data_IF_881995240516
#
_entry.id   IF_881995240516
#
_cell.length_a   1.000
_cell.length_b   1.000
_cell.length_c   1.000
_cell.angle_alpha   90.00
_cell.angle_beta   90.00
_cell.angle_gamma   90.00
#
_symmetry.space_group_name_H-M   'P 1'
#
loop_
_entity.id
_entity.type
_entity.pdbx_description
1 polymer ?
#
# COMPACT_ATOMS: atom_id res chain seq x y z
N UNK A 1 -45.76 10.50 23.97
CA UNK A 1 -45.21 10.75 22.94
C UNK A 1 -44.48 9.38 22.56
N UNK A 2 -44.92 8.98 21.69
CA UNK A 2 -43.88 7.43 20.98
C UNK A 2 -42.75 8.09 19.88
N UNK A 3 -41.78 7.76 20.18
CA UNK A 3 -40.87 8.21 19.02
C UNK A 3 -40.58 7.25 17.73
N UNK A 4 -40.78 8.12 16.53
CA UNK A 4 -40.77 7.43 15.27
C UNK A 4 -39.97 6.41 15.15
N UNK A 5 -40.29 5.27 14.75
CA UNK A 5 -39.46 4.08 14.31
C UNK A 5 -38.37 4.50 13.32
N UNK A 6 -38.51 5.68 12.34
CA UNK A 6 -37.35 6.06 11.69
C UNK A 6 -36.66 6.80 12.58
N UNK A 7 -36.28 7.41 13.09
CA UNK A 7 -35.44 7.70 14.28
C UNK A 7 -34.54 6.19 14.78
N UNK A 8 -35.27 4.95 14.64
CA UNK A 8 -34.37 3.98 14.78
C UNK A 8 -33.54 3.18 13.80
N UNK A 9 -34.55 3.22 12.57
CA UNK A 9 -34.15 2.49 11.35
C UNK A 9 -34.61 3.01 10.16
N UNK A 10 -33.55 4.07 9.70
CA UNK A 10 -33.54 4.94 8.24
C UNK A 10 -33.28 3.86 6.96
N UNK A 11 -34.56 3.20 6.83
CA UNK A 11 -34.57 2.19 5.82
C UNK A 11 -34.33 3.17 4.46
N UNK A 12 -33.19 3.57 4.00
CA UNK A 12 -32.98 3.91 2.36
C UNK A 12 -33.20 2.93 1.20
N UNK A 13 -34.30 2.88 0.70
CA UNK A 13 -34.25 1.94 -0.29
C UNK A 13 -33.45 2.40 -1.16
N UNK A 14 -32.13 2.05 -1.80
CA UNK A 14 -31.41 2.62 -3.07
C UNK A 14 -31.75 0.72 -3.76
N UNK A 15 -32.37 1.15 -4.69
CA UNK A 15 -32.57 0.54 -5.84
C UNK A 15 -31.11 -0.39 -6.09
N UNK A 16 -30.83 -1.59 -5.69
CA UNK A 16 -29.50 -2.36 -5.93
C UNK A 16 -29.69 -2.55 -7.42
N UNK A 17 -29.05 -1.85 -8.08
CA UNK A 17 -29.09 -2.46 -9.97
C UNK A 17 -29.00 -3.20 -9.70
N UNK A 18 -29.71 -4.38 -10.71
CA UNK A 18 -29.36 -5.36 -11.27
C UNK A 18 -27.95 -6.32 -11.13
N UNK A 19 -28.05 -7.83 -10.38
CA UNK A 19 -27.31 -8.39 -10.37
C UNK A 19 -25.48 -7.95 -10.16
N UNK A 20 -25.06 -6.97 -9.22
CA UNK A 20 -23.51 -6.51 -9.09
C UNK A 20 -23.12 -7.79 -8.91
N UNK A 21 -21.92 -7.97 -8.90
CA UNK A 21 -20.60 -8.70 -8.35
C UNK A 21 -20.61 -8.36 -6.45
N UNK A 22 -20.45 -8.85 -5.94
CA UNK A 22 -20.48 -8.81 -4.47
C UNK A 22 -19.33 -7.96 -4.47
N UNK A 23 -19.62 -6.59 -3.39
CA UNK A 23 -18.54 -5.30 -3.70
C UNK A 23 -17.21 -5.75 -2.98
N UNK A 24 -15.88 -5.61 -3.79
CA UNK A 24 -15.19 -5.52 -3.77
C UNK A 24 -14.85 -5.13 -2.66
N UNK A 25 -13.85 -5.50 -1.66
CA UNK A 25 -13.52 -5.12 -0.80
C UNK A 25 -12.06 -4.96 0.12
N UNK A 26 -11.03 -5.28 -1.21
CA UNK A 26 -9.89 -5.26 -1.37
C UNK A 26 -9.46 -3.48 -0.64
N UNK A 27 -8.59 -4.16 0.17
CA UNK A 27 -7.75 -3.09 0.73
C UNK A 27 -6.27 -2.07 0.06
N UNK A 28 -6.03 -1.03 0.39
CA UNK A 28 -5.03 -0.43 -0.44
C UNK A 28 -3.86 0.05 0.42
N UNK A 29 -2.86 -0.31 0.42
CA UNK A 29 -1.90 0.16 1.21
C UNK A 29 -1.10 1.30 0.38
N UNK A 30 -1.17 2.59 0.90
CA UNK A 30 -0.28 3.79 0.52
C UNK A 30 0.91 4.07 0.92
N UNK A 31 1.94 3.60 -0.22
CA UNK A 31 3.45 3.44 0.25
C UNK A 31 4.22 4.77 -0.42
N UNK A 32 5.53 4.71 0.28
CA UNK A 32 6.36 5.61 -0.16
C UNK A 32 7.66 5.05 -1.08
N UNK A 33 7.55 3.11 -1.16
CA UNK A 33 8.51 2.94 -1.94
C UNK A 33 8.77 3.29 -3.36
N UNK A 34 9.79 2.96 -3.55
CA UNK A 34 10.25 3.49 -4.44
C UNK A 34 10.11 2.97 -5.75
N UNK A 35 9.71 1.30 -5.53
CA UNK A 35 9.41 0.24 -6.60
C UNK A 35 7.78 0.59 -7.01
N UNK A 36 6.78 1.53 -6.28
CA UNK A 36 5.57 1.76 -6.65
C UNK A 36 5.60 2.36 -7.83
N UNK A 37 5.09 1.95 -8.79
CA UNK A 37 4.98 3.31 -9.96
C UNK A 37 3.87 4.25 -9.41
N UNK A 38 4.33 5.32 -10.25
CA UNK A 38 3.49 6.33 -9.56
C UNK A 38 2.17 6.70 -10.08
N UNK A 39 2.38 6.20 -11.77
CA UNK A 39 0.56 6.22 -12.43
C UNK A 39 0.25 4.94 -12.89
N UNK A 40 0.27 3.95 -11.82
CA UNK A 40 -0.55 2.77 -11.93
C UNK A 40 -0.66 1.68 -10.71
N UNK A 41 -1.54 1.46 -9.95
CA UNK A 41 -1.82 0.60 -9.07
C UNK A 41 -1.58 -1.05 -9.03
N UNK A 42 -0.49 -1.39 -8.02
CA UNK A 42 -0.03 -2.74 -7.98
C UNK A 42 -1.56 -3.21 -7.47
N UNK A 43 -1.55 -4.78 -8.32
CA UNK A 43 -2.78 -5.73 -7.29
C UNK A 43 -1.96 -7.05 -6.73
N UNK A 44 -1.89 -7.33 -6.40
CA UNK A 44 -1.35 -8.78 -5.61
C UNK A 44 -2.65 -9.88 -4.96
N UNK A 45 -2.59 -11.18 -5.01
CA UNK A 45 -3.36 -12.01 -4.38
C UNK A 45 -2.98 -12.48 -3.79
N UNK A 46 -1.79 -12.74 -3.57
CA UNK A 46 -1.18 -13.56 -2.28
C UNK A 46 0.38 -12.89 -1.85
N UNK A 47 0.48 -13.10 -0.49
CA UNK A 47 1.66 -12.40 0.26
C UNK A 47 2.94 -12.88 -0.54
N UNK A 48 3.31 -13.64 -1.41
CA UNK A 48 4.18 -14.35 -1.97
C UNK A 48 4.62 -13.60 -2.83
N UNK A 49 3.56 -12.79 -3.70
CA UNK A 49 4.12 -12.33 -5.03
C UNK A 49 4.22 -10.82 -4.88
N UNK A 50 3.77 -10.41 -3.26
CA UNK A 50 4.31 -9.08 -2.90
C UNK A 50 5.91 -9.30 -2.12
N UNK A 51 6.19 -10.50 -1.89
CA UNK A 51 7.35 -10.83 -1.57
C UNK A 51 8.26 -10.39 -2.70
N UNK A 52 7.97 -11.57 -3.71
CA UNK A 52 8.96 -11.34 -5.04
C UNK A 52 8.62 -10.17 -5.72
N UNK A 53 7.77 -9.27 -5.60
CA UNK A 53 7.81 -7.67 -6.41
C UNK A 53 9.07 -6.76 -5.48
N UNK A 54 8.75 -6.46 -3.96
CA UNK A 54 9.22 -5.78 -3.31
C UNK A 54 10.33 -6.43 -2.22
N UNK A 55 10.55 -7.90 -2.40
CA UNK A 55 11.83 -8.60 -1.59
C UNK A 55 10.76 -8.97 -0.22
N UNK A 56 11.48 -9.65 0.21
CA UNK A 56 11.02 -10.88 1.41
C UNK A 56 11.38 -9.85 2.51
N UNK A 57 12.35 -8.70 2.67
CA UNK A 57 12.28 -8.10 4.22
C UNK A 57 11.50 -6.41 3.27
N UNK A 58 10.53 -6.52 2.48
CA UNK A 58 10.32 -5.34 2.89
C UNK A 58 8.89 -5.59 3.59
N UNK A 59 8.57 -4.14 3.79
CA UNK A 59 7.70 -3.49 5.11
C UNK A 59 6.31 -4.45 4.24
N UNK A 60 6.09 -3.71 3.11
CA UNK A 60 4.60 -4.07 2.34
C UNK A 60 4.55 -5.54 2.30
N UNK A 61 5.81 -6.90 2.28
CA UNK A 61 5.44 -7.77 2.51
C UNK A 61 5.46 -8.34 3.86
N UNK A 62 6.25 -7.58 4.63
CA UNK A 62 5.34 -8.29 6.15
C UNK A 62 4.37 -8.11 6.34
N UNK A 63 3.82 -6.75 6.03
CA UNK A 63 2.05 -6.68 6.65
C UNK A 63 1.36 -7.01 5.66
N UNK A 64 1.62 -7.92 4.10
CA UNK A 64 0.90 -8.34 4.06
C UNK A 64 0.84 -10.41 4.22
N UNK A 65 1.40 -10.54 4.86
CA UNK A 65 2.11 -11.87 5.13
C UNK A 65 1.85 -12.18 6.44
N UNK A 66 2.03 -11.38 7.13
CA UNK A 66 1.77 -11.43 8.71
C UNK A 66 0.20 -11.24 9.19
N UNK A 67 -0.16 -9.75 8.20
CA UNK A 67 -1.47 -9.30 9.07
C UNK A 67 -2.84 -9.87 7.83
N UNK A 68 -2.60 -8.81 6.51
CA UNK A 68 -3.23 -8.82 5.62
C UNK A 68 -4.43 -9.97 5.04
N UNK A 69 -3.27 -10.79 4.25
CA UNK A 69 -3.91 -11.88 3.57
C UNK A 69 -4.39 -13.16 4.87
N UNK A 70 -4.08 -12.49 6.17
CA UNK A 70 -4.25 -13.78 7.01
C UNK A 70 -6.21 -13.36 7.78
N UNK A 71 -6.53 -12.24 7.59
CA UNK A 71 -8.16 -11.92 7.80
C UNK A 71 -7.88 -11.96 9.43
N UNK A 72 -9.08 -12.66 9.47
CA UNK A 72 -9.05 -12.49 11.23
C UNK A 72 -9.45 -13.81 11.80
N UNK A 73 -9.11 -14.34 13.09
CA UNK A 73 -9.18 -15.32 13.44
C UNK A 73 -10.32 -16.15 13.18
N UNK A 74 -11.26 -17.07 12.66
CA UNK A 74 -12.48 -17.50 12.51
C UNK A 74 -13.06 -17.17 11.32
N UNK A 75 -12.53 -16.61 10.68
CA UNK A 75 -12.90 -15.98 9.09
C UNK A 75 -13.13 -17.09 8.23
N UNK A 76 -13.87 -16.88 7.55
CA UNK A 76 -13.97 -18.40 6.21
C UNK A 76 -13.55 -17.62 5.38
N UNK A 77 -14.07 -16.36 4.33
CA UNK A 77 -13.22 -15.75 3.41
C UNK A 77 -11.68 -15.14 4.01
N UNK A 78 -10.56 -15.07 3.28
CA UNK A 78 -9.40 -14.31 3.24
C UNK A 78 -9.98 -12.91 2.28
N UNK A 79 -8.81 -11.96 2.62
CA UNK A 79 -8.49 -10.83 1.39
C UNK A 79 -8.17 -11.26 0.08
N UNK A 80 -9.04 -10.93 -0.89
CA UNK A 80 -9.01 -11.67 -2.05
C UNK A 80 -8.20 -11.46 -2.77
N UNK A 81 -7.65 -9.63 -2.46
CA UNK A 81 -6.73 -9.43 -3.38
C UNK A 81 -6.05 -7.91 -2.46
N UNK A 82 -4.71 -7.42 -2.86
CA UNK A 82 -4.07 -6.22 -2.07
C UNK A 82 -3.74 -5.27 -3.06
N UNK A 83 -4.03 -3.75 -3.19
CA UNK A 83 -3.75 -3.13 -3.88
C UNK A 83 -2.64 -2.18 -3.36
N UNK A 84 -1.77 -1.89 -3.93
CA UNK A 84 -0.56 -1.09 -3.66
C UNK A 84 -0.76 0.09 -4.16
N UNK A 85 -0.60 1.43 -3.73
CA UNK A 85 -0.42 3.05 -4.51
C UNK A 85 0.19 3.51 -4.14
N UNK A 86 1.26 4.15 -4.71
CA UNK A 86 2.31 5.12 -4.25
C UNK A 86 1.77 6.21 -3.63
N UNK A 87 2.62 7.24 -2.95
CA UNK A 87 2.77 8.40 -2.48
C UNK A 87 4.21 8.89 -2.47
N UNK A 88 4.63 10.13 -3.21
CA UNK A 88 5.55 10.66 -3.17
C UNK A 88 5.99 12.05 -2.27
N UNK A 89 6.77 11.29 -1.68
CA UNK A 89 7.50 12.92 -0.02
C UNK A 89 8.69 13.81 -0.91
N UNK A 90 8.74 13.32 -2.32
CA UNK A 90 10.09 14.19 -3.35
C UNK A 90 9.83 13.69 -4.74
N UNK A 91 9.96 14.66 -5.44
CA UNK A 91 10.00 14.25 -6.91
C UNK A 91 10.95 13.30 -7.59
N UNK A 92 9.74 11.90 -7.99
CA UNK A 92 10.57 10.90 -8.20
C UNK A 92 10.86 10.83 -9.92
N UNK A 93 11.93 10.15 -10.18
CA UNK A 93 12.31 9.87 -11.50
C UNK A 93 10.96 8.66 -12.59
N UNK A 94 11.09 9.07 -13.34
CA UNK A 94 10.73 7.38 -14.28
C UNK A 94 11.68 6.35 -14.10
N UNK A 95 10.83 5.18 -14.23
CA UNK A 95 11.58 3.90 -14.31
C UNK A 95 11.32 3.26 -15.27
N UNK A 96 11.85 2.38 -16.19
CA UNK A 96 11.75 1.03 -16.49
C UNK A 96 12.38 -0.17 -15.55
N UNK A 97 11.38 -1.22 -14.98
CA UNK A 97 11.72 -2.12 -14.58
C UNK A 97 11.36 -3.30 -15.07
N UNK A 98 12.57 -4.37 -15.51
CA UNK A 98 12.92 -5.74 -15.87
C UNK A 98 11.77 -6.53 -15.33
N UNK A 99 11.04 -7.58 -15.83
CA UNK A 99 11.29 -8.83 -15.14
C UNK A 99 11.44 -9.48 -14.87
N UNK A 100 11.70 -10.32 -13.39
CA UNK A 100 12.56 -10.93 -13.18
C UNK A 100 13.85 -11.95 -13.60
N UNK A 101 15.01 -12.05 -14.08
CA UNK A 101 15.94 -12.47 -14.68
C UNK A 101 16.79 -13.30 -13.99
N UNK A 102 16.02 -14.53 -14.20
CA UNK A 102 16.52 -15.88 -13.07
C UNK A 102 17.44 -16.83 -14.24
N UNK A 103 18.49 -16.32 -14.57
CA UNK A 103 19.85 -17.13 -15.53
C UNK A 103 21.02 -16.40 -14.61
N UNK A 104 21.95 -17.50 -14.83
CA UNK A 104 23.37 -17.57 -14.26
C UNK A 104 24.33 -16.16 -15.05
N UNK A 105 24.98 -15.68 -14.93
CA UNK A 105 25.91 -14.97 -15.46
C UNK A 105 26.27 -15.30 -16.77
N UNK A 106 26.94 -16.62 -16.49
CA UNK A 106 27.78 -17.03 -17.96
C UNK A 106 26.45 -16.91 -19.25
N UNK A 107 25.06 -16.78 -19.09
CA UNK A 107 23.81 -16.72 -20.14
C UNK A 107 23.95 -15.39 -20.11
N UNK A 108 23.90 -14.25 -18.62
CA UNK A 108 23.99 -12.79 -19.17
C UNK A 108 25.02 -12.30 -19.99
N UNK A 109 26.12 -12.72 -20.20
CA UNK A 109 27.84 -12.83 -20.93
C UNK A 109 27.16 -13.13 -22.19
N UNK A 110 26.35 -13.79 -22.59
CA UNK A 110 26.15 -14.36 -24.15
C UNK A 110 25.54 -13.31 -24.41
N UNK A 111 24.37 -12.04 -24.35
CA UNK A 111 24.14 -11.09 -24.05
C UNK A 111 24.58 -10.08 -25.08
N UNK A 112 24.17 -9.73 -26.26
CA UNK A 112 24.69 -8.75 -27.00
C UNK A 112 23.93 -7.66 -27.79
N UNK A 113 23.47 -6.61 -28.35
CA UNK A 113 22.78 -6.12 -29.30
C UNK A 113 22.53 -4.67 -28.94
N UNK A 114 21.37 -4.14 -29.30
CA UNK A 114 20.74 -2.98 -29.53
C UNK A 114 19.60 -3.19 -29.03
N UNK A 115 19.11 -1.62 -28.57
CA UNK A 115 17.79 -1.68 -28.13
C UNK A 115 17.29 -0.21 -28.13
N UNK A 116 16.45 0.05 -28.22
CA UNK A 116 15.72 1.54 -28.31
C UNK A 116 14.74 1.89 -26.99
N UNK A 117 15.14 3.12 -26.00
CA UNK A 117 13.94 3.51 -25.02
C UNK A 117 13.31 5.32 -25.59
N UNK A 118 12.31 5.51 -24.89
CA UNK A 118 12.19 7.07 -25.30
C UNK A 118 12.41 7.25 -23.68
N UNK A 119 13.28 8.18 -23.39
CA UNK A 119 13.36 8.77 -22.20
C UNK A 119 13.39 10.68 -22.29
N UNK A 120 12.33 10.61 -21.89
CA UNK A 120 11.27 12.60 -21.99
C UNK A 120 10.81 12.59 -23.44
N UNK A 121 10.57 11.83 -24.28
CA UNK A 121 9.87 12.19 -25.19
C UNK A 121 10.79 12.16 -26.13
N UNK A 122 12.03 11.54 -26.00
CA UNK A 122 13.19 11.72 -27.04
C UNK A 122 13.86 10.27 -27.51
N UNK A 123 14.03 9.74 -28.45
CA UNK A 123 14.33 8.32 -28.68
C UNK A 123 15.71 8.24 -28.32
N UNK A 124 16.45 7.28 -27.53
CA UNK A 124 17.62 7.31 -27.31
C UNK A 124 17.76 5.80 -27.65
N UNK A 125 18.94 5.02 -27.99
CA UNK A 125 19.84 4.02 -28.81
C UNK A 125 20.81 3.42 -27.82
N UNK A 126 20.64 2.52 -27.61
CA UNK A 126 21.93 2.04 -26.55
C UNK A 126 22.86 1.91 -27.45
N UNK A 127 23.31 2.04 -28.70
CA UNK A 127 24.12 1.53 -29.50
C UNK A 127 24.38 0.27 -29.29
N UNK A 128 25.83 -0.41 -29.60
CA UNK A 128 25.96 -1.80 -29.65
C UNK A 128 26.30 -2.18 -27.73
N UNK A 129 25.49 -2.52 -27.44
CA UNK A 129 25.89 -3.16 -26.14
C UNK A 129 26.73 -4.73 -26.13
N UNK A 130 27.36 -5.65 -25.45
CA UNK A 130 28.57 -6.22 -25.31
C UNK A 130 28.30 -6.39 -23.66
N UNK A 131 27.63 -7.35 -22.98
CA UNK A 131 27.58 -7.60 -21.71
C UNK A 131 29.15 -9.00 -21.63
N UNK A 132 29.34 -9.48 -22.51
CA UNK A 132 30.57 -11.04 -22.45
C UNK A 132 31.84 -10.34 -21.19
N UNK A 133 31.87 -8.82 -21.50
CA UNK A 133 32.83 -8.38 -20.40
C UNK A 133 32.57 -8.42 -19.18
N UNK A 134 30.81 -8.37 -18.45
CA UNK A 134 30.62 -8.27 -17.26
C UNK A 134 30.92 -9.25 -16.06
N UNK A 135 31.47 -8.49 -14.99
CA UNK A 135 31.95 -10.18 -14.08
C UNK A 135 30.96 -10.18 -12.89
N UNK A 136 29.54 -9.16 -13.23
CA UNK A 136 28.32 -9.53 -12.24
C UNK A 136 26.73 -8.83 -13.24
N UNK A 137 25.83 -8.96 -12.34
CA UNK A 137 24.47 -8.18 -12.98
C UNK A 137 24.68 -7.09 -12.57
N UNK A 138 25.92 -6.45 -11.45
CA UNK A 138 25.82 -4.41 -11.31
C UNK A 138 26.47 -4.49 -12.38
N UNK A 139 28.08 -5.04 -12.79
CA UNK A 139 28.88 -4.32 -13.86
C UNK A 139 28.15 -4.76 -14.84
N UNK A 140 26.96 -5.51 -15.67
CA UNK A 140 26.33 -5.33 -17.19
C UNK A 140 25.23 -4.56 -16.37
N UNK A 141 24.67 -3.73 -15.52
CA UNK A 141 23.99 -2.59 -15.44
C UNK A 141 24.60 -1.72 -15.67
N UNK A 142 26.20 -1.37 -15.05
CA UNK A 142 26.95 -0.12 -15.67
C UNK A 142 27.23 -0.43 -17.06
N UNK A 143 27.62 -1.58 -18.12
CA UNK A 143 27.70 -1.25 -19.44
C UNK A 143 26.34 -0.79 -20.19
N UNK A 144 25.26 -0.96 -19.45
CA UNK A 144 23.86 -0.58 -20.22
C UNK A 144 24.08 0.69 -19.52
N UNK A 145 24.09 1.24 -18.82
CA UNK A 145 23.95 2.32 -18.34
C UNK A 145 25.12 3.72 -19.12
N UNK A 146 25.93 3.43 -18.78
CA UNK A 146 27.18 3.66 -20.35
C UNK A 146 26.62 3.76 -21.71
N UNK A 147 26.21 2.72 -22.24
CA UNK A 147 25.67 2.73 -23.31
C UNK A 147 24.34 3.69 -23.43
N UNK A 148 23.67 4.04 -22.67
CA UNK A 148 22.26 4.62 -22.84
C UNK A 148 22.36 6.10 -22.53
N UNK A 149 23.72 6.31 -21.75
CA UNK A 149 23.95 8.20 -22.01
C UNK A 149 23.69 8.23 -20.50
N UNK A 150 24.12 9.70 -20.38
CA UNK A 150 24.14 10.30 -19.19
C UNK A 150 22.74 10.68 -18.53
N UNK A 151 21.67 10.49 -19.27
CA UNK A 151 20.03 10.93 -19.09
C UNK A 151 19.16 10.10 -18.15
N UNK A 152 20.19 8.23 -18.22
CA UNK A 152 19.36 7.72 -17.50
C UNK A 152 20.74 7.50 -16.35
N UNK A 153 20.21 6.43 -15.14
CA UNK A 153 20.92 5.49 -14.70
C UNK A 153 20.63 3.87 -14.67
N UNK A 154 21.14 2.82 -14.40
CA UNK A 154 20.96 1.44 -14.37
C UNK A 154 21.10 0.81 -13.32
N UNK A 155 20.66 -0.14 -12.66
CA UNK A 155 20.79 -0.76 -11.45
C UNK A 155 20.40 -2.12 -11.32
N UNK A 156 20.99 -3.03 -10.78
CA UNK A 156 20.67 -3.90 -10.87
C UNK A 156 19.84 -4.67 -9.39
N UNK A 157 18.95 -4.96 -9.28
CA UNK A 157 18.12 -5.10 -7.70
C UNK A 157 18.66 -6.75 -7.92
N UNK A 158 19.17 -7.26 -6.66
CA UNK A 158 19.40 -8.53 -6.34
C UNK A 158 18.52 -9.76 -5.77
N UNK A 159 17.98 -8.78 -5.20
CA UNK A 159 16.20 -9.57 -4.11
C UNK A 159 15.21 -9.74 -5.37
N UNK A 160 15.31 -8.80 -6.15
CA UNK A 160 14.48 -9.10 -6.41
C UNK A 160 14.80 -9.80 -8.17
N UNK A 161 15.82 -9.51 -8.53
CA UNK A 161 16.74 -9.74 -9.95
C UNK A 161 16.57 -9.45 -11.15
N UNK A 162 16.19 -7.81 -10.95
CA UNK A 162 15.50 -7.03 -11.88
C UNK A 162 16.49 -6.23 -12.36
N UNK A 163 16.46 -5.91 -13.76
CA UNK A 163 17.29 -4.24 -14.20
C UNK A 163 16.29 -3.03 -13.71
N UNK A 164 16.85 -2.21 -13.46
CA UNK A 164 16.16 -0.49 -13.23
C UNK A 164 16.36 0.58 -13.82
N UNK A 165 16.18 0.75 -14.88
CA UNK A 165 16.70 2.03 -15.61
C UNK A 165 15.16 3.26 -14.83
N UNK A 166 16.10 4.54 -14.96
CA UNK A 166 15.77 5.40 -14.25
C UNK A 166 16.40 6.68 -14.84
N UNK A 167 15.47 7.55 -15.28
CA UNK A 167 15.74 8.73 -15.41
C UNK A 167 16.64 9.69 -14.24
N UNK A 168 17.67 10.51 -15.00
CA UNK A 168 17.87 11.12 -13.83
C UNK A 168 17.09 12.66 -13.63
N UNK A 169 16.28 13.52 -14.67
CA UNK A 169 15.09 13.98 -14.16
C UNK A 169 14.10 13.27 -13.67
N UNK A 170 13.59 14.14 -12.89
CA UNK A 170 12.30 14.03 -12.00
C UNK A 170 11.21 14.61 -11.88
N UNK A 171 10.12 14.33 -11.16
CA UNK A 171 8.76 15.09 -11.61
C UNK A 171 7.82 14.64 -12.22
N UNK A 172 6.57 14.80 -12.66
CA UNK A 172 5.47 14.78 -13.58
C UNK A 172 6.02 14.93 -15.01
N UNK A 173 6.88 15.77 -15.56
CA UNK A 173 7.75 15.81 -16.64
C UNK A 173 9.03 14.90 -17.41
N UNK A 174 9.07 13.87 -16.30
CA UNK A 174 9.97 12.94 -16.73
C UNK A 174 8.93 11.40 -16.98
N UNK A 175 9.82 10.83 -17.89
CA UNK A 175 9.17 9.95 -19.13
C UNK A 175 9.80 8.67 -19.33
N UNK A 176 9.54 7.78 -19.68
CA UNK A 176 10.47 6.59 -19.37
C UNK A 176 9.48 5.62 -20.45
N UNK A 177 9.71 5.02 -21.54
CA UNK A 177 8.66 4.07 -22.37
C UNK A 177 9.72 2.71 -22.44
N UNK A 178 8.64 1.36 -22.54
CA UNK A 178 9.14 0.31 -22.30
C UNK A 178 10.44 -0.01 -23.90
N UNK A 179 11.01 -0.62 -23.33
CA UNK A 179 12.34 -1.10 -24.23
C UNK A 179 11.99 -1.80 -25.49
N UNK A 180 12.71 -1.22 -26.58
CA UNK A 180 12.18 -2.37 -28.28
C UNK A 180 14.06 -2.71 -28.51
N UNK A 181 13.50 -3.54 -28.68
CA UNK A 181 14.18 -4.33 -30.32
C UNK A 181 14.85 -3.28 -31.33
N UNK A 182 15.97 -3.10 -31.58
CA UNK A 182 16.65 -3.26 -32.39
C UNK A 182 17.13 -4.02 -33.71
N UNK A 183 16.48 -5.04 -34.48
CA UNK A 183 16.74 -5.81 -35.68
C UNK A 183 18.21 -5.73 -35.94
N UNK A 184 18.77 -6.86 -36.09
CA UNK A 184 17.95 -8.39 -36.02
C UNK A 184 18.78 -8.86 -34.14
N UNK A 185 18.39 -7.75 -32.79
CA UNK A 185 19.03 -8.11 -32.00
C UNK A 185 17.75 -8.52 -31.16
N UNK A 186 17.67 -9.42 -30.19
CA UNK A 186 16.29 -9.35 -29.55
C UNK A 186 16.93 -8.63 -27.90
N UNK A 187 18.07 -7.85 -27.82
CA UNK A 187 18.48 -7.50 -26.52
C UNK A 187 17.49 -6.81 -25.39
N UNK A 188 16.39 -6.33 -25.62
CA UNK A 188 15.05 -5.57 -25.24
C UNK A 188 14.37 -7.26 -24.47
N UNK A 189 14.51 -7.71 -24.86
CA UNK A 189 13.38 -9.18 -25.06
C UNK A 189 14.47 -9.85 -24.00
N UNK A 190 15.95 -10.26 -24.05
CA UNK A 190 16.18 -10.96 -23.26
C UNK A 190 17.10 -10.22 -22.05
N UNK A 191 17.10 -9.02 -22.08
CA UNK A 191 16.98 -8.40 -20.80
C UNK A 191 15.49 -8.44 -19.99
N UNK A 192 14.36 -8.79 -20.47
CA UNK A 192 12.95 -8.62 -19.95
C UNK A 192 12.58 -6.99 -19.25
N UNK A 193 13.11 -6.41 -20.70
CA UNK A 193 12.79 -4.83 -20.37
C UNK A 193 11.61 -4.56 -21.52
N UNK A 194 10.65 -5.52 -22.25
CA UNK A 194 9.84 -5.40 -23.16
C UNK A 194 8.25 -5.28 -22.18
N UNK A 195 7.41 -4.81 -22.98
CA UNK A 195 5.92 -5.16 -22.51
C UNK A 195 5.74 -6.50 -22.56
N UNK A 196 5.98 -7.21 -23.37
CA UNK A 196 5.77 -8.97 -23.69
C UNK A 196 6.44 -10.08 -22.68
N UNK A 197 7.33 -9.27 -21.75
CA UNK A 197 8.23 -10.21 -20.88
C UNK A 197 7.75 -9.95 -19.51
N UNK A 198 6.95 -8.92 -19.55
CA UNK A 198 6.50 -8.63 -18.15
C UNK A 198 6.94 -7.41 -17.45
N UNK A 199 7.95 -6.10 -18.13
CA UNK A 199 8.11 -5.23 -17.62
C UNK A 199 7.31 -4.41 -17.05
N UNK A 200 7.85 -3.61 -15.95
CA UNK A 200 6.86 -2.43 -15.40
C UNK A 200 7.33 -1.07 -15.74
N UNK A 201 6.89 0.13 -16.00
CA UNK A 201 6.90 1.35 -16.76
C UNK A 201 6.11 1.88 -15.53
N UNK A 202 7.03 3.14 -14.96
CA UNK A 202 6.25 4.09 -14.31
C UNK A 202 6.79 5.88 -15.59
N UNK A 203 6.12 6.56 -15.66
CA UNK A 203 6.52 8.17 -15.02
C UNK A 203 6.86 8.51 -13.96
N UNK A 204 7.73 9.74 -13.85
CA UNK A 204 7.75 10.11 -13.03
C UNK A 204 6.84 11.02 -12.22
N UNK A 205 7.10 11.30 -11.04
CA UNK A 205 6.35 11.84 -10.35
C UNK A 205 6.57 13.52 -9.30
N UNK A 206 5.56 14.28 -9.30
CA UNK A 206 5.95 15.74 -8.49
C UNK A 206 5.52 15.29 -6.81
N UNK A 207 5.89 16.10 -6.00
CA UNK A 207 4.99 15.93 -4.59
C UNK A 207 4.28 15.48 -4.37
N UNK A 208 3.32 14.50 -3.54
CA UNK A 208 2.22 14.30 -3.55
C UNK A 208 1.59 15.14 -2.33
N UNK A 209 0.30 15.59 -2.54
CA UNK A 209 -0.64 16.20 -1.29
C UNK A 209 -1.23 14.57 -1.05
N UNK A 210 -1.97 15.24 0.00
CA UNK A 210 -2.64 13.45 0.56
C UNK A 210 -4.59 13.65 -0.69
N UNK A 211 -4.63 14.83 -1.41
CA UNK A 211 -5.73 15.11 -2.19
C UNK A 211 -5.36 14.50 -3.37
N UNK A 212 -4.02 14.78 -3.81
CA UNK A 212 -3.44 14.21 -4.86
C UNK A 212 -3.74 13.13 -5.14
N UNK A 213 -3.17 12.47 -3.84
CA UNK A 213 -2.36 11.06 -4.50
C UNK A 213 -4.14 10.09 -3.93
N UNK A 214 -5.10 10.56 -3.48
CA UNK A 214 -6.30 10.02 -3.30
C UNK A 214 -7.30 9.98 -4.56
N UNK A 215 -6.60 11.17 -5.26
CA UNK A 215 -7.85 11.60 -6.57
C UNK A 215 -7.26 10.32 -7.72
N UNK A 216 -5.60 10.54 -7.87
CA UNK A 216 -5.17 9.58 -8.23
C UNK A 216 -5.23 8.18 -8.29
N UNK A 217 -5.10 8.00 -7.17
CA UNK A 217 -5.95 6.16 -6.81
C UNK A 217 -7.04 5.87 -7.81
N UNK A 218 -8.41 7.18 -7.00
CA UNK A 218 -9.44 6.79 -7.29
C UNK A 218 -9.87 7.15 -9.21
N UNK A 219 -8.92 7.89 -10.09
CA UNK A 219 -8.85 7.75 -11.61
C UNK A 219 -8.34 5.73 -11.58
N UNK A 220 -7.23 5.61 -11.32
CA UNK A 220 -6.35 4.48 -11.75
C UNK A 220 -7.49 3.00 -11.51
N UNK A 221 -8.32 3.02 -10.06
CA UNK A 221 -8.87 2.26 -10.30
C UNK A 221 -10.18 2.22 -8.71
N UNK A 222 -11.08 1.82 -9.39
CA UNK A 222 -12.32 1.60 -8.20
C UNK A 222 -12.45 0.54 -7.60
N UNK A 223 -11.70 -0.64 -7.71
CA UNK A 223 -11.59 -1.97 -6.95
C UNK A 223 -11.16 -2.22 -5.58
N UNK A 224 -11.49 -0.91 -5.01
CA UNK A 224 -10.96 -0.81 -3.38
C UNK A 224 -12.36 -0.30 -2.45
N UNK A 225 -12.07 -0.37 -1.23
CA UNK A 225 -12.60 -0.02 -0.09
C UNK A 225 -11.93 0.90 0.89
N UNK A 226 -10.98 0.25 1.04
CA UNK A 226 -10.14 1.08 2.45
C UNK A 226 -8.59 1.50 1.79
N UNK A 227 -8.52 2.11 2.77
CA UNK A 227 -6.79 2.36 2.42
C UNK A 227 -6.31 2.80 3.92
N UNK A 228 -4.99 2.22 3.94
CA UNK A 228 -3.94 2.60 4.89
C UNK A 228 -2.70 3.33 4.20
N UNK A 229 -2.31 4.03 5.12
CA UNK A 229 -0.79 4.39 4.90
C UNK A 229 0.24 3.90 5.94
N UNK A 230 1.39 3.46 4.68
CA UNK A 230 2.34 2.85 6.09
C UNK A 230 3.53 3.37 6.61
N UNK A 231 3.25 4.57 6.25
CA UNK A 231 4.13 5.77 7.20
C UNK A 231 3.12 6.08 7.82
N UNK A 232 3.94 7.09 9.06
CA UNK A 232 2.42 7.70 10.09
C UNK A 232 2.49 9.59 9.06
N UNK A 233 1.73 9.49 8.44
CA UNK A 233 1.17 11.06 8.37
C UNK A 233 1.75 11.93 9.24
N UNK A 234 2.04 13.11 8.94
CA UNK A 234 1.41 14.23 10.26
C UNK A 234 0.10 14.21 10.18
N UNK A 235 -0.48 14.84 11.74
CA UNK A 235 -1.81 15.43 11.96
C UNK A 235 -2.43 15.76 10.92
N UNK A 236 -2.21 16.94 10.15
CA UNK A 236 -2.46 17.47 9.32
C UNK A 236 -2.88 16.71 7.99
N UNK A 237 -1.83 15.82 7.59
CA UNK A 237 -2.01 15.20 6.59
C UNK A 237 -2.99 13.80 6.77
N UNK A 238 -3.18 13.29 8.05
CA UNK A 238 -3.97 12.56 8.40
C UNK A 238 -5.60 13.09 8.56
N UNK A 239 -5.92 14.29 8.64
CA UNK A 239 -6.77 15.31 8.20
C UNK A 239 -7.01 15.40 6.59
N UNK A 240 -6.43 15.61 5.82
CA UNK A 240 -6.19 16.05 4.32
C UNK A 240 -7.05 14.52 3.61
N UNK A 241 -6.59 13.52 4.45
CA UNK A 241 -6.40 11.98 3.88
C UNK A 241 -8.04 11.93 4.16
N UNK A 242 -8.56 11.78 5.30
CA UNK A 242 -9.63 12.26 5.72
C UNK A 242 -10.87 12.57 4.84
N UNK A 243 -10.82 13.94 4.73
CA UNK A 243 -11.32 15.05 3.86
C UNK A 243 -11.29 14.39 2.59
N UNK A 244 -10.40 13.43 1.91
CA UNK A 244 -10.22 13.83 0.13
C UNK A 244 -11.27 12.65 0.11
N UNK A 245 -11.10 11.22 1.02
CA UNK A 245 -11.55 9.99 1.27
C UNK A 245 -13.29 10.34 1.61
N UNK A 246 -13.24 11.08 2.27
CA UNK A 246 -14.86 11.49 2.41
C UNK A 246 -15.63 12.42 1.49
N UNK A 247 -15.27 13.09 0.30
CA UNK A 247 -15.64 13.48 -0.35
C UNK A 247 -15.91 12.11 -1.51
N UNK A 248 -15.04 11.19 -1.59
CA UNK A 248 -15.80 10.27 -2.38
C UNK A 248 -16.55 9.24 -2.27
N UNK A 249 -16.92 9.34 -0.61
CA UNK A 249 -18.62 8.71 -0.05
C UNK A 249 -18.48 7.20 -0.06
N UNK A 250 -17.77 6.33 -0.79
CA UNK A 250 -17.69 4.95 -1.29
C UNK A 250 -16.23 4.70 -0.54
N UNK A 251 -15.58 5.20 -0.12
CA UNK A 251 -14.39 4.69 0.82
C UNK A 251 -14.04 4.75 2.02
N UNK A 252 -13.15 4.05 2.76
CA UNK A 252 -12.81 4.38 4.04
C UNK A 252 -11.19 4.76 4.33
N UNK A 253 -11.05 5.57 4.97
CA UNK A 253 -9.68 5.77 5.74
C UNK A 253 -9.90 5.29 7.14
N UNK A 254 -8.94 4.03 7.20
CA UNK A 254 -8.17 3.71 8.24
C UNK A 254 -6.85 4.18 8.74
N UNK A 255 -6.86 5.23 9.53
CA UNK A 255 -6.00 6.18 9.90
C UNK A 255 -5.46 5.82 11.49
N UNK A 256 -3.71 5.61 11.73
CA UNK A 256 -3.73 5.01 12.62
C UNK A 256 -2.62 6.35 13.17
N UNK A 257 -2.72 6.50 14.76
CA UNK A 257 -2.01 7.48 15.36
C UNK A 257 -1.23 7.11 16.66
N UNK A 258 0.07 8.11 16.81
CA UNK A 258 0.34 7.41 17.44
C UNK A 258 0.86 8.69 18.66
N UNK A 259 0.18 10.07 18.73
CA UNK A 259 -0.32 10.96 18.98
C UNK A 259 -0.56 10.59 20.70
N UNK A 260 0.09 10.78 21.46
CA UNK A 260 -1.06 10.67 22.94
C UNK A 260 -1.95 11.48 23.19
N UNK A 261 -2.05 12.83 22.78
CA UNK A 261 -3.00 13.47 22.95
C UNK A 261 -4.56 12.77 23.68
N UNK A 262 -4.63 11.92 22.85
CA UNK A 262 -5.95 10.73 22.90
C UNK A 262 -6.12 10.04 23.88
N UNK A 263 -5.00 10.18 24.90
CA UNK A 263 -5.02 9.48 26.15
C UNK A 263 -5.91 10.06 27.27
N UNK A 264 -5.83 11.58 26.98
CA UNK A 264 -6.35 12.74 28.10
C UNK A 264 -7.82 12.75 27.52
N UNK A 265 -8.73 12.46 29.40
CA UNK A 265 -10.27 12.42 28.86
C UNK A 265 -10.73 13.66 28.00
N UNK A 266 -11.55 13.99 27.12
CA UNK A 266 -11.77 14.65 26.27
C UNK A 266 -11.31 15.22 25.20
N UNK A 267 -10.28 15.24 24.67
CA UNK A 267 -9.32 16.01 24.05
C UNK A 267 -9.67 16.57 23.10
N UNK A 268 -9.52 18.06 22.62
CA UNK A 268 -10.15 18.48 21.32
C UNK A 268 -8.98 18.91 20.70
N UNK A 269 -7.95 18.41 20.64
CA UNK A 269 -6.46 18.55 19.83
C UNK A 269 -5.83 17.19 19.23
N UNK A 270 -6.77 16.08 19.54
CA UNK A 270 -6.50 14.63 19.23
C UNK A 270 -7.04 14.66 17.33
N UNK A 271 -6.38 14.18 16.75
CA UNK A 271 -6.52 13.67 15.42
C UNK A 271 -7.90 13.30 15.22
N UNK A 272 -8.60 12.18 15.91
CA UNK A 272 -10.13 12.13 15.60
C UNK A 272 -11.17 12.84 16.43
N UNK A 273 -10.64 14.34 17.25
CA UNK A 273 -11.73 15.00 17.54
C UNK A 273 -11.42 16.06 16.30
N UNK A 274 -10.59 16.49 15.67
CA UNK A 274 -10.40 17.66 14.89
C UNK A 274 -10.74 16.83 13.28
N UNK A 275 -10.97 15.53 12.83
CA UNK A 275 -12.02 14.81 11.79
C UNK A 275 -13.31 14.76 12.45
N UNK A 276 -13.73 14.59 13.27
CA UNK A 276 -15.06 14.57 13.70
C UNK A 276 -15.81 15.97 13.34
N UNK A 277 -15.01 17.24 13.60
CA UNK A 277 -15.51 18.34 13.72
C UNK A 277 -15.59 18.83 12.30
N UNK A 278 -14.73 18.47 11.31
CA UNK A 278 -15.11 18.77 9.79
C UNK A 278 -16.34 17.07 9.48
N UNK A 279 -16.89 16.55 10.04
CA UNK A 279 -18.08 15.87 9.99
C UNK A 279 -17.92 14.61 9.02
N UNK A 280 -16.25 14.05 8.65
CA UNK A 280 -15.38 12.69 7.99
C UNK A 280 -15.96 11.58 8.31
N UNK A 281 -17.16 11.21 8.19
CA UNK A 281 -17.76 9.88 8.92
C UNK A 281 -17.03 8.53 8.27
N UNK A 282 -16.11 8.91 7.05
CA UNK A 282 -15.74 7.20 6.74
C UNK A 282 -14.34 7.19 7.26
N UNK A 283 -13.96 7.73 8.40
CA UNK A 283 -12.02 7.54 8.64
C UNK A 283 -12.63 6.58 10.26
N UNK A 284 -11.41 5.63 10.25
CA UNK A 284 -11.57 4.70 11.28
C UNK A 284 -10.22 4.77 12.13
N UNK A 285 -10.56 5.37 13.33
CA UNK A 285 -9.20 5.61 13.69
C UNK A 285 -8.80 4.46 14.77
N UNK A 286 -6.96 4.43 14.54
CA UNK A 286 -6.36 3.06 15.74
C UNK A 286 -5.46 4.05 16.62
N UNK A 287 -5.33 3.84 17.76
CA UNK A 287 -4.95 4.34 18.87
C UNK A 287 -4.20 3.11 19.91
N UNK A 288 -2.72 3.96 20.35
CA UNK A 288 -2.67 2.83 21.90
C UNK A 288 -1.51 3.77 22.66
N UNK A 289 -1.46 3.39 23.72
CA UNK A 289 -0.92 3.56 25.02
C UNK A 289 0.84 3.37 24.70
N UNK A 290 1.72 4.32 24.45
CA UNK A 290 3.06 4.40 24.17
C UNK A 290 3.97 3.59 25.05
N UNK A 291 3.38 3.84 26.20
CA UNK A 291 4.00 3.54 27.56
C UNK A 291 3.84 2.18 27.42
N UNK A 292 2.75 1.68 27.68
CA UNK A 292 2.52 -0.09 27.81
C UNK A 292 3.30 -0.52 26.82
N UNK A 293 2.64 -0.31 25.45
CA UNK A 293 3.16 -0.86 24.19
C UNK A 293 4.96 -1.07 24.30
N UNK A 294 5.71 -0.18 24.53
CA UNK A 294 6.91 -0.02 25.44
C UNK A 294 7.08 -0.98 26.40
N UNK A 295 6.66 -1.26 27.55
CA UNK A 295 6.47 -2.19 28.36
C UNK A 295 6.66 -3.93 28.18
N UNK A 296 6.37 -4.12 26.48
CA UNK A 296 6.39 -5.52 25.84
C UNK A 296 7.28 -5.40 24.88
N UNK A 297 8.01 -4.45 25.06
CA UNK A 297 9.08 -4.73 23.87
C UNK A 297 9.21 -4.18 22.49
N UNK A 298 7.91 -3.32 21.88
CA UNK A 298 7.47 -3.16 20.84
C UNK A 298 7.12 -1.16 20.77
N UNK A 299 7.07 -1.05 19.09
CA UNK A 299 7.35 0.13 18.97
C UNK A 299 5.87 0.24 18.77
N UNK A 300 5.55 1.64 19.46
CA UNK A 300 3.90 2.07 18.85
C UNK A 300 3.53 2.25 17.53
N UNK A 301 4.38 2.54 16.72
CA UNK A 301 4.51 3.02 15.27
C UNK A 301 3.99 1.35 14.61
N UNK A 302 4.59 0.41 14.98
CA UNK A 302 4.65 -1.05 13.91
C UNK A 302 3.29 -1.55 15.07
N UNK A 303 3.00 -1.31 16.16
CA UNK A 303 2.13 -2.27 16.90
C UNK A 303 0.24 -1.57 16.08
N UNK A 304 0.62 -0.13 15.89
CA UNK A 304 -0.80 1.06 15.82
C UNK A 304 -1.43 0.73 14.41
N UNK A 305 -0.06 0.71 13.53
CA UNK A 305 0.28 0.58 11.41
C UNK A 305 -0.54 -1.30 11.60
N UNK A 306 -0.10 -2.12 12.39
CA UNK A 306 -0.39 -3.14 12.22
C UNK A 306 -1.71 -3.56 12.77
N UNK A 307 -2.48 -3.02 13.59
CA UNK A 307 -4.13 -3.35 13.84
C UNK A 307 -4.86 -1.83 12.78
N UNK A 308 -4.03 -1.30 12.51
CA UNK A 308 -4.88 -0.75 11.40
C UNK A 308 -4.96 -1.72 9.61
N UNK A 309 -3.92 -2.56 9.57
CA UNK A 309 -4.05 -3.38 8.08
C UNK A 309 -4.67 -4.38 8.85
N UNK A 310 -4.72 -4.84 10.39
CA UNK A 310 -5.50 -6.00 11.01
C UNK A 310 -7.00 -5.63 10.44
N UNK A 311 -7.26 -3.95 10.87
CA UNK A 311 -8.68 -3.63 10.30
C UNK A 311 -9.40 -3.85 9.04
N UNK A 312 -8.43 -3.55 8.03
CA UNK A 312 -8.52 -3.24 6.85
C UNK A 312 -8.82 -5.00 5.87
N UNK A 313 -7.82 -5.99 6.54
CA UNK A 313 -8.09 -7.13 6.49
C UNK A 313 -9.48 -7.89 6.58
N UNK A 314 -9.84 -7.99 8.06
CA UNK A 314 -11.01 -7.70 8.74
C UNK A 314 -12.62 -7.32 7.70
N UNK A 315 -12.25 -6.28 7.32
CA UNK A 315 -13.11 -6.01 6.10
C UNK A 315 -13.22 -6.27 4.97
N UNK A 316 -12.33 -6.60 4.37
CA UNK A 316 -12.07 -7.61 3.23
C UNK A 316 -12.67 -8.87 3.47
N UNK A 317 -12.50 -9.48 4.67
CA UNK A 317 -12.92 -10.61 4.93
C UNK A 317 -14.03 -11.00 5.30
N UNK A 318 -15.03 -10.20 5.08
CA UNK A 318 -16.20 -10.10 5.42
C UNK A 318 -17.15 -10.55 4.42
N UNK A 319 -18.17 -11.90 4.14
CA UNK A 319 -18.79 -12.11 3.72
C UNK A 319 -20.46 -11.70 3.52
N UNK A 320 -20.48 -10.26 3.22
CA UNK A 320 -21.62 -9.84 2.73
C UNK A 320 -23.07 -10.32 1.58
N UNK A 321 -22.43 -11.52 1.46
CA UNK A 321 -23.47 -12.62 0.72
C UNK A 321 -24.02 -13.50 1.65
N UNK A 322 -23.99 -13.48 2.70
CA UNK A 322 -24.08 -14.21 4.20
C UNK A 322 -25.43 -13.88 4.53
N UNK A 323 -26.64 -14.60 4.81
CA UNK A 323 -27.80 -14.26 5.45
C UNK A 323 -27.35 -13.67 7.22
N UNK A 324 -27.95 -12.69 7.12
CA UNK A 324 -27.41 -11.72 8.01
C UNK A 324 -25.81 -11.67 8.26
N UNK A 325 -25.15 -11.42 7.23
CA UNK A 325 -23.77 -10.76 6.82
C UNK A 325 -23.05 -9.86 7.61
N UNK A 326 -24.07 -9.12 8.82
CA UNK A 326 -23.34 -8.21 9.58
C UNK A 326 -22.37 -8.80 10.17
N UNK A 327 -21.28 -7.97 10.42
CA UNK A 327 -20.32 -8.57 10.99
C UNK A 327 -19.18 -7.31 11.52
N UNK A 328 -18.63 -7.66 12.94
CA UNK A 328 -18.35 -6.36 14.09
C UNK A 328 -17.15 -6.85 14.21
N UNK A 329 -16.07 -6.20 14.19
CA UNK A 329 -14.45 -5.91 13.92
C UNK A 329 -14.10 -5.99 16.03
N UNK A 330 -15.32 -5.63 16.36
CA UNK A 330 -15.17 -5.72 18.16
C UNK A 330 -15.40 -7.21 18.39
N UNK A 331 -14.33 -7.84 19.34
CA UNK A 331 -13.76 -9.03 20.03
C UNK A 331 -13.27 -9.99 18.92
N UNK A 332 -12.82 -9.32 17.61
CA UNK A 332 -12.23 -10.35 16.69
C UNK A 332 -10.73 -9.92 17.04
N UNK A 333 -9.88 -11.27 16.14
CA UNK A 333 -8.01 -11.19 16.89
C UNK A 333 -7.17 -11.69 16.20
N UNK A 334 -5.96 -11.57 15.78
CA UNK A 334 -5.25 -11.98 15.13
C UNK A 334 -3.91 -12.79 15.71
N UNK A 335 -3.16 -13.73 15.81
CA UNK A 335 -2.17 -13.75 16.06
C UNK A 335 -1.20 -13.11 15.83
N UNK A 336 -0.97 -12.38 14.78
CA UNK A 336 0.01 -11.49 15.04
C UNK A 336 0.14 -9.63 15.48
N UNK A 337 -1.10 -9.56 15.91
CA UNK A 337 -1.29 -8.09 16.84
C UNK A 337 -0.87 -7.98 17.94
N UNK A 338 0.15 -6.96 18.11
CA UNK A 338 0.18 -6.77 19.85
C UNK A 338 -0.77 -5.78 20.45
N UNK A 339 -0.92 -6.48 21.25
CA UNK A 339 -1.62 -5.36 22.12
C UNK A 339 -1.49 -3.82 22.29
N UNK A 340 -2.24 -3.20 21.97
CA UNK A 340 -2.14 -1.67 22.34
C UNK A 340 -2.37 -0.58 23.73
N UNK A 341 -2.97 -1.38 24.50
CA UNK A 341 -3.56 -0.62 25.79
C UNK A 341 -3.75 -2.54 27.25
N UNK A 342 -3.05 -1.61 28.39
CA UNK A 342 -3.21 -2.39 29.58
C UNK A 342 -4.29 -2.02 30.32
N UNK A 343 -4.96 -0.78 30.42
CA UNK A 343 -5.77 -0.59 31.65
C UNK A 343 -6.89 -0.16 31.44
N UNK A 344 -7.95 -0.03 32.15
CA UNK A 344 -9.46 0.35 31.95
C UNK A 344 -9.13 1.87 31.44
N UNK A 345 -8.69 2.77 32.25
CA UNK A 345 -8.84 4.22 32.27
C UNK A 345 -8.03 4.61 30.58
N UNK A 346 -6.95 3.77 30.21
CA UNK A 346 -6.36 4.12 29.09
C UNK A 346 -7.64 3.76 28.15
N UNK A 347 -8.35 2.60 27.73
CA UNK A 347 -9.66 2.16 26.86
C UNK A 347 -10.76 3.07 26.64
N UNK A 348 -11.01 3.71 28.49
CA UNK A 348 -12.41 4.76 28.25
C UNK A 348 -11.69 6.12 28.05
N UNK A 349 -11.05 6.49 27.83
CA UNK A 349 -10.31 7.37 26.91
C UNK A 349 -9.78 7.50 25.52
N UNK A 350 -9.49 6.94 25.14
CA UNK A 350 -9.38 6.20 23.84
C UNK A 350 -10.89 5.83 22.88
N UNK A 351 -11.68 5.28 23.84
CA UNK A 351 -13.29 5.36 22.99
C UNK A 351 -14.20 6.66 23.42
N UNK A 352 -13.40 7.11 24.41
CA UNK A 352 -14.48 8.59 24.45
C UNK A 352 -13.81 9.31 23.53
N UNK A 353 -12.64 9.50 22.72
CA UNK A 353 -11.96 10.16 22.24
C UNK A 353 -12.26 9.60 20.45
N UNK A 354 -12.85 8.59 20.24
CA UNK A 354 -13.23 7.39 19.06
C UNK A 354 -11.96 6.94 18.41
N UNK A 355 -10.97 6.43 19.25
CA UNK A 355 -10.50 5.39 18.43
C UNK A 355 -10.70 4.25 19.23
N UNK A 356 -10.04 3.30 17.89
CA UNK A 356 -10.36 1.98 18.29
C UNK A 356 -9.07 1.47 18.35
N UNK A 357 -9.00 0.05 19.41
CA UNK A 357 -7.54 -0.17 20.04
C UNK A 357 -7.67 -1.65 20.12
N UNK A 358 -6.26 -2.39 20.62
CA UNK A 358 -6.24 -4.03 20.19
C UNK A 358 -6.08 -4.06 22.08
N UNK A 359 -7.13 -4.92 22.86
CA UNK A 359 -6.84 -4.93 24.45
C UNK A 359 -7.69 -6.33 24.81
N UNK A 360 -7.75 -6.41 26.05
CA UNK A 360 -8.30 -8.01 26.93
C UNK A 360 -9.06 -7.45 27.72
N UNK A 361 -10.61 -8.28 27.66
CA UNK A 361 -11.61 -7.49 28.58
C UNK A 361 -11.01 -9.04 29.78
N UNK A 362 -11.55 -8.65 31.27
CA UNK A 362 -11.65 -9.48 32.34
C UNK A 362 -12.52 -10.33 32.12
N UNK A 363 -12.56 -11.46 31.41
CA UNK A 363 -13.02 -12.73 31.11
C UNK A 363 -12.07 -13.89 31.51
N UNK A 364 -13.27 -15.43 31.55
CA UNK A 364 -11.86 -16.00 32.18
C UNK A 364 -11.09 -16.61 31.36
N UNK A 365 -10.75 -16.24 30.46
CA UNK A 365 -9.46 -16.59 29.40
C UNK A 365 -8.99 -15.52 29.41
N UNK A 366 -8.98 -13.80 29.42
CA UNK A 366 -8.07 -13.06 29.39
C UNK A 366 -7.90 -12.85 27.86
N UNK A 367 -8.66 -12.82 27.17
CA UNK A 367 -8.08 -13.32 25.52
C UNK A 367 -7.80 -11.58 24.99
N UNK A 368 -6.91 -10.82 24.44
CA UNK A 368 -6.90 -9.93 23.03
C UNK A 368 -7.85 -9.90 22.19
N UNK A 369 -8.68 -8.89 22.05
CA UNK A 369 -9.25 -8.63 21.18
C UNK A 369 -9.04 -7.14 20.49
N UNK A 370 -9.72 -7.04 19.35
CA UNK A 370 -10.33 -5.56 18.67
C UNK A 370 -11.49 -4.83 19.60
N UNK A 371 -11.12 -3.83 20.10
CA UNK A 371 -12.21 -2.91 20.72
C UNK A 371 -12.36 -1.43 19.98
#
# INVERSE_FOLDING_TARGET
MTIPASNIVNVVSDVLGNAGNAPVLNGVFMSQNALVPHNSVLTFTTAESVGQYFGVSSQEYDLANRIYFNGYQGSILRPGALLIANYNTTPKPAFLQSAPLNIPLIELQAFSGEFDIIVNGLVVNSGAVDLAPALSFSDAATIIETALGATVTVAWNSENKTFRIQTVATGDAASLSYATDVAPSPLAEELNLTVTSGAIVSDGGDVDTPESAVTRLALETTAWFSLVTLWEPTQQNKIDFSTAISELSKYSYICWDTNQDYLNADSQTCTAFLIKELENNNTFMIGGDSSFITSQNYNITDATRDLAVFEQAFVASVDFQLTNGRATAAFRRQSGLTPTIGSKTTADNLEGNGYNFYGSYANATNQWTFL
#
